data_IF_368700603344
#
_entry.id   IF_368700603344
#
_cell.length_a   1.000
_cell.length_b   1.000
_cell.length_c   1.000
_cell.angle_alpha   90.00
_cell.angle_beta   90.00
_cell.angle_gamma   90.00
#
_symmetry.space_group_name_H-M   'P 1'
#
loop_
_entity.id
_entity.type
_entity.pdbx_description
1 polymer ?
2 polymer ?
3 water ?
#
# COMPACT_ATOMS: atom_id res chain seq x y z
N UNK A 2 40.18 12.91 -35.00
CA UNK A 2 39.25 12.59 -33.88
C UNK A 2 38.38 11.41 -34.30
N UNK A 3 39.00 10.44 -34.97
CA UNK A 3 38.29 9.25 -35.48
C UNK A 3 38.51 7.99 -34.64
N UNK A 4 37.44 7.28 -34.28
CA UNK A 4 37.58 6.05 -33.49
C UNK A 4 36.83 4.86 -34.12
N UNK A 5 37.48 3.69 -34.02
CA UNK A 5 36.99 2.45 -34.58
C UNK A 5 36.04 1.74 -33.62
N UNK A 6 34.85 1.39 -34.12
CA UNK A 6 33.91 0.61 -33.34
C UNK A 6 33.70 -0.70 -34.07
N UNK A 7 33.89 -1.81 -33.34
CA UNK A 7 33.79 -3.19 -33.86
C UNK A 7 32.52 -3.86 -33.38
N UNK A 8 31.61 -4.11 -34.31
CA UNK A 8 30.33 -4.75 -34.06
C UNK A 8 30.48 -6.10 -33.37
N UNK A 9 29.35 -6.74 -33.07
CA UNK A 9 29.38 -8.07 -32.44
C UNK A 9 29.76 -9.12 -33.46
N UNK A 10 29.81 -8.72 -34.72
CA UNK A 10 30.25 -9.58 -35.80
C UNK A 10 31.32 -8.82 -36.69
N UNK A 11 32.17 -8.05 -35.99
CA UNK A 11 33.21 -7.22 -36.58
C UNK A 11 32.64 -5.87 -36.99
N UNK A 12 32.11 -5.85 -38.21
CA UNK A 12 31.56 -4.65 -38.90
C UNK A 12 32.32 -3.31 -38.69
N UNK A 13 31.89 -2.33 -39.45
CA UNK A 13 32.64 -1.10 -39.56
C UNK A 13 32.34 -0.14 -38.42
N UNK A 14 32.14 1.13 -38.79
CA UNK A 14 31.70 2.21 -37.90
C UNK A 14 32.93 2.90 -37.38
N UNK A 15 33.22 4.01 -38.06
CA UNK A 15 34.33 4.83 -37.76
C UNK A 15 33.55 6.03 -37.42
N UNK A 16 33.49 6.35 -36.13
CA UNK A 16 32.75 7.50 -35.69
C UNK A 16 33.68 8.50 -35.06
N UNK A 17 33.19 9.73 -34.97
CA UNK A 17 33.92 10.81 -34.36
C UNK A 17 34.02 10.49 -32.89
N UNK A 18 35.15 10.81 -32.27
CA UNK A 18 35.39 10.43 -30.87
C UNK A 18 34.34 10.99 -29.92
N UNK A 19 33.98 12.26 -30.05
CA UNK A 19 32.95 12.81 -29.18
C UNK A 19 31.72 11.95 -29.26
N UNK A 20 31.35 11.47 -30.44
CA UNK A 20 30.16 10.62 -30.61
C UNK A 20 30.32 9.26 -29.93
N UNK A 21 31.51 8.71 -29.86
CA UNK A 21 31.68 7.43 -29.21
C UNK A 21 31.70 7.58 -27.70
N UNK A 22 32.43 8.56 -27.16
CA UNK A 22 32.43 8.76 -25.71
C UNK A 22 31.00 8.93 -25.16
N UNK A 23 30.07 9.30 -26.02
CA UNK A 23 28.70 9.51 -25.60
C UNK A 23 28.18 8.26 -24.89
N UNK A 24 28.77 7.09 -25.16
CA UNK A 24 28.45 5.89 -24.41
C UNK A 24 29.46 5.80 -23.32
N UNK A 25 29.02 5.76 -22.07
CA UNK A 25 30.04 5.69 -21.01
C UNK A 25 30.79 4.36 -21.16
N UNK A 26 30.03 3.30 -21.43
CA UNK A 26 30.58 1.98 -21.60
C UNK A 26 31.80 2.03 -22.47
N UNK A 27 31.73 2.81 -23.55
CA UNK A 27 32.87 2.99 -24.44
C UNK A 27 33.91 3.90 -23.79
N UNK A 28 33.54 5.14 -23.52
CA UNK A 28 34.47 6.08 -22.89
C UNK A 28 35.38 5.42 -21.87
N UNK A 29 34.87 4.45 -21.11
CA UNK A 29 35.68 3.77 -20.08
C UNK A 29 36.62 2.69 -20.67
N UNK A 30 36.25 2.09 -21.80
CA UNK A 30 37.15 1.14 -22.49
C UNK A 30 38.29 1.87 -23.20
N UNK A 31 38.00 3.07 -23.69
CA UNK A 31 38.99 3.89 -24.35
C UNK A 31 40.04 4.37 -23.36
N UNK A 32 39.78 4.19 -22.08
CA UNK A 32 40.73 4.56 -21.01
C UNK A 32 41.43 3.33 -20.39
N UNK A 33 40.88 2.12 -20.62
CA UNK A 33 41.53 0.87 -20.18
C UNK A 33 42.80 0.72 -20.98
N UNK A 34 42.62 0.59 -22.29
CA UNK A 34 43.71 0.43 -23.25
C UNK A 34 43.43 1.33 -24.47
N UNK A 35 44.48 1.64 -25.25
CA UNK A 35 44.32 2.45 -26.46
C UNK A 35 43.06 1.99 -27.17
N UNK A 36 42.98 0.67 -27.38
CA UNK A 36 41.82 -0.01 -27.96
C UNK A 36 41.48 0.22 -29.46
N UNK A 37 42.24 1.01 -30.29
CA UNK A 37 42.21 0.97 -31.78
C UNK A 37 40.80 0.40 -32.06
N UNK A 38 40.66 -0.70 -32.85
CA UNK A 38 39.30 -1.27 -32.97
C UNK A 38 38.59 -1.36 -31.62
N UNK A 39 37.27 -1.47 -31.55
CA UNK A 39 36.64 -1.41 -30.22
C UNK A 39 35.57 -2.50 -30.20
N UNK A 40 35.79 -3.57 -29.43
CA UNK A 40 34.93 -4.72 -29.52
C UNK A 40 33.69 -4.54 -28.69
N UNK A 41 32.55 -4.55 -29.37
CA UNK A 41 31.25 -4.44 -28.74
C UNK A 41 30.54 -5.77 -28.94
N UNK A 42 30.83 -6.75 -28.06
CA UNK A 42 30.28 -8.10 -28.08
C UNK A 42 28.78 -8.26 -27.85
N UNK A 43 28.04 -7.20 -27.60
CA UNK A 43 26.61 -7.37 -27.43
C UNK A 43 25.78 -6.76 -28.56
N UNK A 44 26.22 -5.61 -29.06
CA UNK A 44 25.50 -4.89 -30.09
C UNK A 44 25.82 -5.40 -31.47
N UNK A 45 24.83 -5.83 -32.24
CA UNK A 45 25.14 -6.28 -33.61
C UNK A 45 25.40 -5.05 -34.54
N UNK A 46 25.40 -5.26 -35.85
CA UNK A 46 25.64 -4.16 -36.80
C UNK A 46 24.38 -3.35 -37.07
N UNK A 47 23.25 -4.02 -37.26
CA UNK A 47 22.02 -3.35 -37.59
C UNK A 47 21.78 -2.35 -36.53
N UNK A 48 21.78 -2.84 -35.29
CA UNK A 48 21.51 -2.03 -34.10
C UNK A 48 22.53 -0.94 -33.86
N UNK A 49 23.82 -1.27 -33.90
CA UNK A 49 24.85 -0.26 -33.65
C UNK A 49 24.73 0.85 -34.67
N UNK A 50 24.16 0.57 -35.83
CA UNK A 50 24.08 1.58 -36.88
C UNK A 50 23.04 2.57 -36.46
N UNK A 51 21.95 2.04 -35.90
CA UNK A 51 20.92 2.91 -35.36
C UNK A 51 21.52 3.72 -34.22
N UNK A 52 22.19 3.03 -33.30
CA UNK A 52 22.78 3.67 -32.14
C UNK A 52 23.69 4.84 -32.52
N UNK A 53 24.40 4.71 -33.61
CA UNK A 53 25.28 5.78 -34.03
C UNK A 53 24.45 6.88 -34.59
N UNK A 54 23.34 6.56 -35.25
CA UNK A 54 22.50 7.58 -35.86
C UNK A 54 21.88 8.41 -34.76
N UNK A 55 21.31 7.73 -33.79
CA UNK A 55 20.74 8.43 -32.68
C UNK A 55 21.80 9.36 -32.01
N UNK A 56 22.98 8.82 -31.69
CA UNK A 56 24.02 9.63 -31.05
C UNK A 56 24.48 10.79 -31.93
N UNK A 57 24.60 10.56 -33.24
CA UNK A 57 25.11 11.67 -34.04
C UNK A 57 24.05 12.77 -34.13
N UNK A 58 22.79 12.42 -33.95
CA UNK A 58 21.70 13.40 -33.98
C UNK A 58 21.64 14.27 -32.75
N UNK A 59 21.92 13.69 -31.59
CA UNK A 59 21.91 14.42 -30.31
C UNK A 59 23.28 14.92 -29.88
N UNK A 60 24.31 14.72 -30.68
CA UNK A 60 25.67 15.10 -30.27
C UNK A 60 25.77 16.48 -29.66
N UNK A 61 25.17 17.48 -30.29
CA UNK A 61 25.30 18.87 -29.83
C UNK A 61 24.19 19.35 -28.90
N UNK A 62 23.89 18.69 -27.84
CA UNK A 62 22.82 19.21 -26.91
C UNK A 62 22.64 18.64 -25.46
N UNK A 63 22.89 17.32 -25.23
CA UNK A 63 22.48 16.59 -23.99
C UNK A 63 22.24 17.32 -22.68
N UNK A 64 21.13 16.89 -22.07
CA UNK A 64 20.84 17.24 -20.68
C UNK A 64 19.40 17.41 -20.22
N UNK A 65 19.03 16.63 -19.19
CA UNK A 65 17.75 16.78 -18.46
C UNK A 65 16.45 16.13 -18.93
N UNK A 66 16.48 15.29 -19.98
CA UNK A 66 15.26 14.62 -20.48
C UNK A 66 14.47 14.00 -19.33
N UNK A 67 14.68 12.73 -19.04
CA UNK A 67 13.93 12.01 -18.03
C UNK A 67 12.49 11.91 -18.52
N UNK A 68 11.54 12.51 -17.77
CA UNK A 68 10.11 12.48 -18.12
C UNK A 68 9.69 13.75 -18.90
N UNK A 69 10.46 14.09 -19.91
CA UNK A 69 10.16 15.20 -20.78
C UNK A 69 9.55 14.55 -22.01
N UNK A 70 8.59 15.19 -22.66
CA UNK A 70 7.95 14.58 -23.84
C UNK A 70 8.96 14.05 -24.86
N UNK A 71 8.73 12.88 -25.39
CA UNK A 71 9.66 12.36 -26.39
C UNK A 71 9.67 13.33 -27.56
N UNK A 72 10.84 13.73 -28.05
CA UNK A 72 10.85 14.67 -29.13
C UNK A 72 10.40 14.02 -30.41
N UNK A 73 9.85 14.83 -31.31
CA UNK A 73 9.32 14.38 -32.60
C UNK A 73 10.23 13.47 -33.42
N UNK A 74 11.52 13.80 -33.49
CA UNK A 74 12.46 13.05 -34.28
C UNK A 74 12.67 11.69 -33.64
N UNK A 75 12.87 11.65 -32.33
CA UNK A 75 13.06 10.38 -31.66
C UNK A 75 11.81 9.57 -31.87
N UNK A 76 10.65 10.22 -31.85
CA UNK A 76 9.45 9.46 -32.07
C UNK A 76 9.54 8.67 -33.40
N UNK A 77 9.88 9.37 -34.49
CA UNK A 77 10.08 8.71 -35.74
C UNK A 77 11.17 7.69 -35.59
N UNK A 78 12.36 8.15 -35.24
CA UNK A 78 13.49 7.23 -35.11
C UNK A 78 13.04 5.91 -34.55
N UNK A 79 12.16 5.99 -33.56
CA UNK A 79 11.68 4.79 -32.87
C UNK A 79 10.49 4.09 -33.49
N UNK A 80 9.90 4.63 -34.57
CA UNK A 80 8.86 3.90 -35.27
C UNK A 80 9.60 2.79 -36.03
N UNK A 81 9.82 1.74 -35.24
CA UNK A 81 10.56 0.54 -35.56
C UNK A 81 9.75 -0.70 -35.19
N UNK A 82 10.26 -1.89 -35.51
CA UNK A 82 9.63 -3.16 -35.10
C UNK A 82 9.79 -3.35 -33.61
N UNK A 83 8.79 -3.91 -32.96
CA UNK A 83 8.86 -4.06 -31.52
C UNK A 83 10.13 -4.76 -31.02
N UNK A 84 10.43 -5.91 -31.58
CA UNK A 84 11.63 -6.60 -31.19
C UNK A 84 12.84 -5.72 -31.37
N UNK A 85 12.81 -4.86 -32.39
CA UNK A 85 13.94 -3.97 -32.69
C UNK A 85 14.03 -2.96 -31.60
N UNK A 86 12.86 -2.50 -31.11
CA UNK A 86 12.83 -1.51 -30.04
C UNK A 86 13.55 -2.06 -28.81
N UNK A 87 13.19 -3.28 -28.39
CA UNK A 87 13.81 -3.88 -27.21
C UNK A 87 15.26 -4.09 -27.46
N UNK A 88 15.63 -4.37 -28.70
CA UNK A 88 17.04 -4.52 -28.96
C UNK A 88 17.77 -3.19 -28.69
N UNK A 89 17.14 -2.07 -29.01
CA UNK A 89 17.74 -0.78 -28.68
C UNK A 89 17.80 -0.60 -27.16
N UNK A 90 16.72 -0.98 -26.48
CA UNK A 90 16.68 -0.89 -25.04
C UNK A 90 17.86 -1.60 -24.40
N UNK A 91 18.31 -2.69 -25.01
CA UNK A 91 19.45 -3.40 -24.45
C UNK A 91 20.76 -2.74 -24.79
N UNK A 92 20.89 -2.23 -26.01
CA UNK A 92 22.14 -1.56 -26.45
C UNK A 92 22.39 -0.34 -25.58
N UNK A 93 21.32 0.41 -25.37
CA UNK A 93 21.36 1.58 -24.50
C UNK A 93 21.83 1.15 -23.10
N UNK A 94 21.28 0.08 -22.61
CA UNK A 94 21.71 -0.38 -21.34
C UNK A 94 23.15 -0.90 -21.41
N UNK A 95 23.54 -1.58 -22.49
CA UNK A 95 24.88 -2.15 -22.56
C UNK A 95 25.95 -1.08 -22.75
N UNK A 96 25.65 -0.13 -23.61
CA UNK A 96 26.57 0.94 -23.97
C UNK A 96 26.46 2.08 -23.00
N UNK A 97 25.51 1.97 -22.10
CA UNK A 97 25.19 3.00 -21.10
C UNK A 97 25.12 4.42 -21.75
N UNK A 98 24.08 4.56 -22.57
CA UNK A 98 23.71 5.79 -23.22
C UNK A 98 22.35 6.22 -22.61
N UNK A 99 22.41 7.09 -21.61
CA UNK A 99 21.20 7.43 -20.85
C UNK A 99 20.06 7.97 -21.70
N UNK A 100 20.39 8.83 -22.65
CA UNK A 100 19.38 9.47 -23.48
C UNK A 100 18.61 8.49 -24.31
N UNK A 101 19.29 7.48 -24.82
CA UNK A 101 18.65 6.51 -25.69
C UNK A 101 17.78 5.59 -24.87
N UNK A 102 18.22 5.35 -23.62
CA UNK A 102 17.51 4.51 -22.66
C UNK A 102 16.24 5.20 -22.26
N UNK A 103 16.35 6.48 -21.91
CA UNK A 103 15.17 7.24 -21.56
C UNK A 103 14.12 7.14 -22.65
N UNK A 104 14.54 7.39 -23.87
CA UNK A 104 13.52 7.56 -24.87
C UNK A 104 12.94 6.19 -25.38
N UNK A 105 13.74 5.14 -25.31
CA UNK A 105 13.25 3.87 -25.74
C UNK A 105 12.34 3.32 -24.63
N UNK A 106 12.81 3.38 -23.38
CA UNK A 106 12.00 2.87 -22.32
C UNK A 106 10.73 3.68 -22.19
N UNK A 107 10.80 5.01 -22.38
CA UNK A 107 9.61 5.81 -22.28
C UNK A 107 8.62 5.43 -23.38
N UNK A 108 9.08 5.10 -24.59
CA UNK A 108 8.17 4.70 -25.68
C UNK A 108 7.49 3.40 -25.37
N UNK A 109 8.18 2.49 -24.67
CA UNK A 109 7.62 1.19 -24.25
C UNK A 109 6.56 1.45 -23.19
N UNK A 110 6.89 2.35 -22.26
CA UNK A 110 5.99 2.79 -21.21
C UNK A 110 4.72 3.32 -21.83
N UNK A 111 4.84 4.13 -22.88
CA UNK A 111 3.66 4.74 -23.52
C UNK A 111 2.77 3.76 -24.23
N UNK A 112 3.32 2.62 -24.54
CA UNK A 112 2.53 1.58 -25.15
C UNK A 112 1.65 0.95 -24.07
N UNK A 113 2.23 0.68 -22.90
CA UNK A 113 1.46 0.07 -21.80
C UNK A 113 0.38 0.97 -21.23
N UNK A 114 0.56 2.28 -21.34
CA UNK A 114 -0.40 3.20 -20.75
C UNK A 114 -1.74 3.07 -21.41
N UNK A 115 -2.77 2.95 -20.61
CA UNK A 115 -4.12 2.90 -21.15
C UNK A 115 -4.55 1.62 -21.84
N UNK A 116 -4.13 0.48 -21.29
CA UNK A 116 -4.50 -0.84 -21.82
C UNK A 116 -5.20 -1.66 -20.71
N UNK A 117 -5.75 -2.85 -20.99
CA UNK A 117 -6.75 -3.48 -20.06
C UNK A 117 -6.45 -4.33 -18.81
N UNK A 118 -5.39 -5.12 -18.79
CA UNK A 118 -4.37 -5.37 -19.74
C UNK A 118 -4.95 -5.98 -20.99
N UNK A 119 -5.34 -7.26 -21.02
CA UNK A 119 -5.79 -7.88 -22.27
C UNK A 119 -5.39 -7.31 -23.62
N UNK A 120 -5.13 -6.02 -23.61
CA UNK A 120 -4.37 -5.27 -24.57
C UNK A 120 -2.93 -5.43 -24.14
N UNK A 121 -2.53 -4.88 -22.99
CA UNK A 121 -1.15 -5.07 -22.52
C UNK A 121 -0.70 -6.49 -22.76
N UNK A 122 -1.65 -7.42 -22.68
CA UNK A 122 -1.37 -8.85 -22.88
C UNK A 122 -1.03 -9.24 -24.32
N UNK A 123 -1.91 -8.90 -25.26
CA UNK A 123 -1.66 -9.11 -26.68
C UNK A 123 -0.37 -8.44 -27.08
N UNK A 124 -0.31 -7.16 -26.80
CA UNK A 124 0.81 -6.35 -27.21
C UNK A 124 2.19 -6.94 -26.95
N UNK A 125 2.43 -7.59 -25.81
CA UNK A 125 3.79 -8.02 -25.51
C UNK A 125 3.94 -9.50 -25.35
N UNK A 126 2.96 -10.28 -25.76
CA UNK A 126 3.01 -11.72 -25.56
C UNK A 126 3.51 -12.06 -24.16
N UNK A 127 2.61 -11.94 -23.18
CA UNK A 127 2.84 -12.22 -21.74
C UNK A 127 1.92 -13.33 -21.34
N UNK A 128 2.38 -14.24 -20.50
CA UNK A 128 1.58 -15.43 -20.16
C UNK A 128 0.49 -15.20 -19.11
N UNK A 129 -0.79 -15.30 -19.52
CA UNK A 129 -1.96 -15.18 -18.64
C UNK A 129 -1.76 -15.72 -17.22
N UNK A 130 -1.31 -16.97 -17.09
CA UNK A 130 -0.90 -17.53 -15.80
C UNK A 130 -1.61 -17.41 -14.41
N UNK A 131 -2.66 -16.58 -14.28
CA UNK A 131 -3.64 -16.66 -13.17
C UNK A 131 -4.73 -17.73 -13.39
N UNK A 132 -4.71 -18.77 -12.57
CA UNK A 132 -5.73 -19.82 -12.65
C UNK A 132 -7.13 -19.20 -12.47
N UNK A 133 -8.16 -20.01 -12.71
CA UNK A 133 -9.57 -19.57 -12.64
C UNK A 133 -9.81 -18.47 -11.58
N UNK A 134 -9.79 -18.84 -10.31
CA UNK A 134 -10.03 -17.87 -9.20
C UNK A 134 -8.89 -16.82 -8.95
N UNK A 135 -7.66 -17.09 -9.38
CA UNK A 135 -6.53 -16.16 -9.15
C UNK A 135 -6.84 -14.70 -9.55
N UNK A 136 -7.61 -14.53 -10.64
CA UNK A 136 -8.00 -13.22 -11.19
C UNK A 136 -8.63 -12.21 -10.21
N UNK A 137 -9.86 -12.44 -9.79
CA UNK A 137 -10.57 -11.50 -8.92
C UNK A 137 -9.67 -11.00 -7.80
N UNK A 138 -8.98 -11.95 -7.15
CA UNK A 138 -8.10 -11.64 -6.01
C UNK A 138 -6.98 -10.65 -6.37
N UNK A 139 -6.47 -10.69 -7.59
CA UNK A 139 -5.46 -9.72 -7.99
C UNK A 139 -6.15 -8.49 -8.57
N UNK A 140 -7.29 -8.69 -9.23
CA UNK A 140 -8.01 -7.57 -9.87
C UNK A 140 -8.65 -6.58 -8.87
N UNK A 141 -9.18 -7.07 -7.75
CA UNK A 141 -9.69 -6.15 -6.72
C UNK A 141 -8.48 -5.52 -6.00
N UNK A 142 -7.46 -6.35 -5.77
CA UNK A 142 -6.21 -5.92 -5.13
C UNK A 142 -5.42 -4.88 -5.96
N UNK A 143 -5.62 -4.89 -7.28
CA UNK A 143 -4.97 -3.96 -8.23
C UNK A 143 -5.92 -2.89 -8.80
N UNK A 144 -6.79 -2.35 -7.95
CA UNK A 144 -7.71 -1.29 -8.35
C UNK A 144 -7.18 -0.06 -7.62
N UNK A 145 -6.26 0.66 -8.26
CA UNK A 145 -5.68 1.85 -7.64
C UNK A 145 -6.66 3.03 -7.70
N UNK A 146 -7.14 3.46 -6.52
CA UNK A 146 -8.08 4.58 -6.35
C UNK A 146 -7.65 5.86 -7.07
N UNK B 1 11.21 -17.55 -20.02
CA UNK B 1 10.25 -16.40 -20.06
C UNK B 1 9.94 -15.96 -21.51
N UNK B 2 9.06 -16.72 -22.18
CA UNK B 2 8.68 -16.51 -23.60
C UNK B 2 8.41 -15.03 -24.04
N UNK B 3 8.18 -14.11 -23.11
CA UNK B 3 7.94 -12.70 -23.48
C UNK B 3 9.21 -11.89 -23.52
N UNK B 4 9.42 -11.25 -24.68
CA UNK B 4 10.50 -10.32 -24.89
C UNK B 4 10.60 -9.28 -23.77
N UNK B 5 9.45 -8.83 -23.29
CA UNK B 5 9.37 -7.85 -22.19
C UNK B 5 9.64 -8.45 -20.82
N UNK B 6 9.40 -9.73 -20.65
CA UNK B 6 9.62 -10.34 -19.34
C UNK B 6 11.09 -10.67 -19.20
N UNK B 7 11.76 -10.99 -20.31
CA UNK B 7 13.17 -11.35 -20.23
C UNK B 7 14.11 -10.19 -19.88
N UNK B 8 13.72 -8.93 -20.09
CA UNK B 8 14.68 -7.85 -19.86
C UNK B 8 15.15 -7.84 -18.41
N UNK B 9 16.35 -7.31 -18.16
CA UNK B 9 16.82 -7.20 -16.79
C UNK B 9 15.90 -6.38 -15.88
N UNK B 10 15.87 -6.79 -14.63
CA UNK B 10 15.03 -6.14 -13.68
C UNK B 10 15.39 -4.66 -13.62
N UNK B 11 16.69 -4.33 -13.61
CA UNK B 11 17.07 -2.91 -13.55
C UNK B 11 16.30 -2.18 -14.67
N UNK B 12 16.43 -2.70 -15.89
CA UNK B 12 15.79 -2.10 -17.06
C UNK B 12 14.27 -2.19 -16.97
N UNK B 13 13.74 -3.27 -16.41
CA UNK B 13 12.29 -3.35 -16.29
C UNK B 13 11.71 -2.28 -15.36
N UNK B 14 12.39 -2.05 -14.26
CA UNK B 14 11.93 -1.06 -13.33
C UNK B 14 12.07 0.33 -13.93
N UNK B 15 13.12 0.52 -14.73
CA UNK B 15 13.34 1.81 -15.43
C UNK B 15 12.13 2.05 -16.31
N UNK B 16 11.68 1.05 -17.05
CA UNK B 16 10.49 1.27 -17.85
C UNK B 16 9.36 1.65 -16.92
N UNK B 17 9.24 0.89 -15.83
CA UNK B 17 8.12 1.10 -14.95
C UNK B 17 8.21 2.49 -14.34
N UNK B 18 9.41 3.06 -14.28
CA UNK B 18 9.49 4.39 -13.64
C UNK B 18 8.71 5.49 -14.36
N UNK B 19 8.36 5.31 -15.63
CA UNK B 19 7.61 6.32 -16.36
C UNK B 19 6.12 6.16 -16.28
N UNK B 20 5.64 5.13 -15.59
CA UNK B 20 4.19 4.86 -15.50
C UNK B 20 3.63 5.48 -14.26
N UNK B 21 2.32 5.31 -14.06
CA UNK B 21 1.57 5.82 -12.90
C UNK B 21 0.97 4.69 -12.14
N UNK B 22 0.61 4.93 -10.89
CA UNK B 22 0.05 3.85 -10.12
C UNK B 22 -1.09 3.12 -10.85
N UNK B 23 -1.95 3.84 -11.53
CA UNK B 23 -3.07 3.22 -12.23
C UNK B 23 -2.56 2.25 -13.29
N UNK B 24 -1.70 2.75 -14.17
CA UNK B 24 -1.06 1.93 -15.18
C UNK B 24 -0.52 0.71 -14.48
N UNK B 25 0.41 0.95 -13.56
CA UNK B 25 1.08 -0.11 -12.80
C UNK B 25 0.16 -1.25 -12.38
N UNK B 26 -1.08 -0.90 -12.02
CA UNK B 26 -2.06 -1.92 -11.60
C UNK B 26 -2.54 -2.73 -12.82
N UNK B 27 -2.79 -2.07 -13.94
CA UNK B 27 -3.18 -2.81 -15.12
C UNK B 27 -2.09 -3.81 -15.56
N UNK B 28 -0.84 -3.35 -15.60
CA UNK B 28 0.28 -4.21 -15.94
C UNK B 28 0.39 -5.35 -14.95
N UNK B 29 0.12 -5.03 -13.68
CA UNK B 29 0.20 -6.00 -12.61
C UNK B 29 -0.80 -7.12 -12.83
N UNK B 30 -1.96 -6.77 -13.38
CA UNK B 30 -3.05 -7.71 -13.64
C UNK B 30 -2.78 -8.72 -14.76
N UNK B 31 -1.58 -8.66 -15.38
CA UNK B 31 -1.11 -9.68 -16.35
C UNK B 31 -0.65 -10.93 -15.59
N UNK B 32 -0.52 -10.73 -14.26
CA UNK B 32 -0.30 -11.71 -13.16
C UNK B 32 1.17 -12.09 -12.95
N UNK B 33 1.40 -13.20 -12.23
CA UNK B 33 2.72 -13.73 -12.09
C UNK B 33 3.73 -12.63 -11.70
N UNK B 34 4.86 -12.65 -12.40
CA UNK B 34 5.96 -11.74 -12.28
C UNK B 34 5.51 -10.32 -12.22
N UNK B 35 4.78 -9.86 -13.23
CA UNK B 35 4.34 -8.46 -13.29
C UNK B 35 3.59 -8.06 -12.02
N UNK B 36 2.67 -8.87 -11.53
CA UNK B 36 2.04 -8.49 -10.31
C UNK B 36 3.12 -8.32 -9.27
N UNK B 37 3.96 -9.34 -9.07
CA UNK B 37 5.03 -9.24 -8.08
C UNK B 37 5.86 -8.00 -8.31
N UNK B 38 6.47 -7.88 -9.48
CA UNK B 38 7.42 -6.77 -9.77
C UNK B 38 6.81 -5.34 -9.82
N UNK B 39 5.57 -5.21 -10.28
CA UNK B 39 4.98 -3.88 -10.26
C UNK B 39 5.03 -3.34 -8.86
N UNK B 40 5.09 -4.19 -7.84
CA UNK B 40 5.10 -3.70 -6.44
C UNK B 40 6.51 -3.63 -5.88
N UNK B 41 7.52 -3.62 -6.75
CA UNK B 41 8.90 -3.70 -6.24
C UNK B 41 9.19 -2.57 -5.28
N UNK B 42 9.63 -2.88 -4.05
CA UNK B 42 10.05 -1.90 -3.05
C UNK B 42 10.90 -0.77 -3.62
N UNK B 43 11.84 -1.12 -4.50
CA UNK B 43 12.70 -0.12 -5.08
C UNK B 43 11.94 0.85 -5.96
N UNK B 44 10.95 0.40 -6.72
CA UNK B 44 10.28 1.32 -7.64
C UNK B 44 9.56 2.40 -6.83
N UNK B 45 9.04 1.97 -5.69
CA UNK B 45 8.31 2.86 -4.83
C UNK B 45 9.21 3.79 -4.07
N UNK B 46 10.41 3.34 -3.73
CA UNK B 46 11.29 4.27 -3.09
C UNK B 46 11.47 5.43 -4.04
N UNK B 47 11.79 5.10 -5.27
CA UNK B 47 12.01 6.15 -6.24
C UNK B 47 10.80 7.09 -6.34
N UNK B 48 9.60 6.53 -6.38
CA UNK B 48 8.44 7.35 -6.48
C UNK B 48 8.27 8.19 -5.24
N UNK B 49 8.54 7.63 -4.08
CA UNK B 49 8.33 8.35 -2.82
C UNK B 49 9.29 9.51 -2.76
N UNK B 50 10.55 9.30 -3.09
CA UNK B 50 11.56 10.36 -3.04
C UNK B 50 11.27 11.44 -4.04
N UNK B 51 10.88 11.02 -5.23
CA UNK B 51 10.41 11.93 -6.21
C UNK B 51 9.08 12.29 -5.62
N UNK B 52 8.41 13.34 -6.04
CA UNK B 52 7.06 13.58 -5.50
C UNK B 52 6.81 13.83 -4.00
N UNK B 53 7.79 13.49 -3.14
CA UNK B 53 7.76 13.88 -1.73
C UNK B 53 7.93 15.39 -1.74
N UNK B 54 8.89 15.86 -2.55
CA UNK B 54 9.11 17.28 -2.74
C UNK B 54 8.09 18.00 -3.59
N UNK B 55 6.96 17.40 -3.89
CA UNK B 55 5.97 18.10 -4.66
C UNK B 55 4.72 18.33 -3.83
N UNK B 56 4.73 17.87 -2.58
CA UNK B 56 3.52 17.95 -1.80
C UNK B 56 3.63 19.13 -0.86
N UNK B 57 2.53 19.84 -0.72
CA UNK B 57 2.50 21.06 0.06
C UNK B 57 1.81 20.96 1.42
N UNK B 58 1.54 19.74 1.88
CA UNK B 58 0.90 19.54 3.16
C UNK B 58 1.51 18.36 3.83
N UNK B 59 1.56 18.34 5.16
CA UNK B 59 1.94 17.14 5.86
C UNK B 59 1.23 17.26 7.17
N UNK B 60 0.34 16.31 7.48
CA UNK B 60 -0.31 16.33 8.79
C UNK B 60 0.52 15.49 9.73
N UNK B 61 0.19 15.56 11.00
CA UNK B 61 0.83 14.75 12.05
C UNK B 61 0.67 13.24 11.81
N UNK B 62 -0.50 12.85 11.37
CA UNK B 62 -0.81 11.47 11.06
C UNK B 62 -0.04 10.90 9.80
N UNK B 63 0.67 11.73 9.03
CA UNK B 63 1.29 11.28 7.79
C UNK B 63 2.79 11.54 7.56
N UNK B 64 3.47 12.14 8.52
CA UNK B 64 4.91 12.39 8.39
C UNK B 64 5.71 11.13 8.69
N UNK B 65 6.21 10.50 7.63
CA UNK B 65 6.96 9.28 7.62
C UNK B 65 8.10 9.31 8.56
N UNK B 66 8.39 8.10 9.03
CA UNK B 66 9.47 7.89 9.98
C UNK B 66 10.68 8.67 9.57
N UNK B 67 11.65 8.72 10.46
CA UNK B 67 12.82 9.45 10.14
C UNK B 67 12.95 9.47 8.61
N UNK B 68 13.03 10.67 8.07
CA UNK B 68 13.37 10.82 6.69
C UNK B 68 14.82 10.28 6.63
N UNK B 69 15.50 10.26 7.79
CA UNK B 69 16.83 9.68 7.92
C UNK B 69 16.73 8.20 7.51
N UNK B 70 15.57 7.60 7.78
CA UNK B 70 15.28 6.22 7.41
C UNK B 70 14.61 6.09 6.04
N UNK B 71 13.66 6.96 5.69
CA UNK B 71 13.05 6.92 4.33
C UNK B 71 14.16 7.09 3.32
N UNK B 72 14.97 8.12 3.51
CA UNK B 72 16.10 8.43 2.64
C UNK B 72 17.46 8.06 3.22
N UNK B 73 17.87 6.76 3.09
CA UNK B 73 19.19 6.21 3.34
C UNK B 73 19.53 5.22 2.22
N UNK B 74 20.62 4.48 2.37
CA UNK B 74 21.03 3.47 1.41
C UNK B 74 19.90 2.47 1.17
N UNK B 75 19.66 2.13 -0.09
CA UNK B 75 18.64 1.15 -0.48
C UNK B 75 18.47 -0.03 0.49
N UNK B 76 19.62 -0.59 0.91
CA UNK B 76 19.69 -1.75 1.82
C UNK B 76 20.36 -1.32 3.14
N UNK B 77 21.65 -0.97 3.07
CA UNK B 77 22.44 -0.54 4.25
C UNK B 77 21.98 0.81 4.81
N UNK B 82 11.62 -1.94 6.42
CA UNK B 82 10.99 -0.61 6.27
C UNK B 82 9.83 -0.71 5.30
N UNK B 83 9.97 -0.08 4.12
CA UNK B 83 8.97 -0.16 3.13
C UNK B 83 7.75 0.27 3.94
N UNK B 84 6.55 -0.16 3.63
CA UNK B 84 6.24 -0.87 2.46
C UNK B 84 6.04 0.36 1.59
N UNK B 85 7.17 0.97 1.19
CA UNK B 85 7.24 2.23 0.42
C UNK B 85 5.98 2.53 -0.34
N UNK B 86 5.39 1.50 -0.92
CA UNK B 86 4.09 1.67 -1.51
C UNK B 86 3.08 2.21 -0.45
N UNK B 87 3.00 1.54 0.71
CA UNK B 87 2.10 1.97 1.80
C UNK B 87 2.43 3.37 2.25
N UNK B 88 3.72 3.65 2.44
CA UNK B 88 4.15 4.98 2.88
C UNK B 88 3.86 6.01 1.79
N UNK B 89 3.92 5.59 0.54
CA UNK B 89 3.60 6.51 -0.51
C UNK B 89 2.19 6.95 -0.28
N UNK B 90 1.31 5.99 -0.03
CA UNK B 90 -0.12 6.26 0.19
C UNK B 90 -0.46 7.18 1.38
N UNK B 91 0.18 7.00 2.53
CA UNK B 91 -0.18 7.82 3.67
C UNK B 91 0.25 9.26 3.39
N UNK B 92 1.42 9.39 2.79
CA UNK B 92 2.01 10.68 2.49
C UNK B 92 1.37 11.38 1.31
N UNK B 93 0.90 10.64 0.31
CA UNK B 93 0.24 11.30 -0.82
C UNK B 93 -0.94 11.91 -0.15
N UNK B 94 -1.04 13.30 -0.21
CA UNK B 94 -2.15 13.91 0.50
C UNK B 94 -3.43 13.76 -0.26
N UNK B 95 -3.38 13.31 -1.52
CA UNK B 95 -4.63 13.11 -2.25
C UNK B 95 -5.15 11.65 -2.13
N UNK B 96 -4.45 10.83 -1.35
CA UNK B 96 -4.79 9.41 -1.14
C UNK B 96 -5.06 9.03 0.31
N UNK B 97 -6.10 8.13 0.63
CA UNK B 97 -6.46 7.61 1.92
C UNK B 97 -6.18 6.11 1.82
N UNK B 98 -5.35 5.56 2.72
CA UNK B 98 -5.16 4.09 2.72
C UNK B 98 -6.47 3.51 3.27
N UNK B 99 -6.80 2.26 2.94
CA UNK B 99 -8.09 1.75 3.41
C UNK B 99 -7.98 0.91 4.68
N UNK B 100 -9.05 0.95 5.47
CA UNK B 100 -9.11 0.24 6.73
C UNK B 100 -10.57 -0.06 7.11
N UNK B 101 -10.78 -1.26 7.64
CA UNK B 101 -12.06 -1.67 8.23
C UNK B 101 -11.74 -1.82 9.69
N UNK B 102 -12.15 -0.83 10.47
CA UNK B 102 -11.88 -0.76 11.88
C UNK B 102 -12.22 -2.05 12.59
N UNK B 103 -11.52 -2.29 13.69
CA UNK B 103 -11.78 -3.45 14.51
C UNK B 103 -11.91 -2.88 15.90
N UNK B 104 -12.82 -3.42 16.72
CA UNK B 104 -12.96 -2.93 18.07
C UNK B 104 -13.01 -4.05 19.08
N UNK B 105 -12.34 -3.86 20.21
CA UNK B 105 -12.38 -4.86 21.27
C UNK B 105 -13.57 -4.61 22.20
N UNK B 106 -14.52 -5.53 22.18
CA UNK B 106 -15.68 -5.38 23.06
C UNK B 106 -15.55 -6.30 24.26
N UNK B 107 -15.45 -5.67 25.42
CA UNK B 107 -15.38 -6.39 26.64
C UNK B 107 -16.30 -5.66 27.62
N UNK B 108 -16.49 -6.22 28.81
CA UNK B 108 -17.27 -5.57 29.81
C UNK B 108 -18.17 -6.56 30.49
N UNK B 109 -18.52 -6.29 31.76
CA UNK B 109 -19.42 -7.07 32.58
C UNK B 109 -20.80 -7.14 31.99
N UNK B 110 -21.20 -6.09 31.31
CA UNK B 110 -22.50 -6.07 30.69
C UNK B 110 -22.74 -7.22 29.74
N UNK B 111 -21.71 -7.84 29.23
CA UNK B 111 -21.91 -8.93 28.31
C UNK B 111 -22.55 -10.13 29.01
N UNK B 112 -22.36 -10.28 30.32
CA UNK B 112 -22.81 -11.50 31.02
C UNK B 112 -23.84 -11.37 32.09
N UNK B 113 -24.02 -10.17 32.65
CA UNK B 113 -24.95 -9.98 33.80
C UNK B 113 -26.40 -9.72 33.36
N UNK B 114 -26.58 -9.11 32.20
CA UNK B 114 -27.94 -8.76 31.71
C UNK B 114 -28.73 -10.02 31.35
N UNK B 115 -30.01 -10.05 31.71
CA UNK B 115 -30.86 -11.21 31.40
C UNK B 115 -31.17 -11.44 29.95
N UNK B 116 -30.87 -10.44 29.13
CA UNK B 116 -30.95 -10.50 27.67
C UNK B 116 -29.53 -10.29 27.14
N UNK B 117 -29.06 -11.16 26.26
CA UNK B 117 -27.72 -10.99 25.69
C UNK B 117 -27.65 -9.97 24.56
N UNK B 118 -26.79 -8.96 24.75
CA UNK B 118 -26.58 -7.93 23.77
C UNK B 118 -25.92 -8.53 22.57
N UNK B 119 -24.98 -9.42 22.86
CA UNK B 119 -24.17 -10.04 21.84
C UNK B 119 -25.03 -10.88 20.95
N UNK B 120 -25.99 -11.53 21.56
CA UNK B 120 -26.86 -12.46 20.86
C UNK B 120 -27.95 -11.66 20.13
N UNK B 121 -28.05 -10.39 20.48
CA UNK B 121 -28.99 -9.50 19.82
C UNK B 121 -28.22 -8.93 18.58
N UNK B 122 -27.04 -8.35 18.83
CA UNK B 122 -26.24 -7.93 17.73
C UNK B 122 -26.21 -9.10 16.71
N UNK B 123 -25.96 -10.32 17.12
CA UNK B 123 -25.95 -11.41 16.17
C UNK B 123 -27.25 -11.62 15.39
N UNK B 124 -28.42 -11.24 15.94
CA UNK B 124 -29.71 -11.52 15.28
C UNK B 124 -30.31 -10.31 14.64
N UNK B 125 -29.46 -9.34 14.36
CA UNK B 125 -29.89 -8.06 13.81
C UNK B 125 -29.85 -7.91 12.30
N UNK B 126 -30.96 -8.21 11.66
CA UNK B 126 -31.13 -7.97 10.24
C UNK B 126 -30.36 -6.74 9.73
N UNK B 127 -30.53 -5.62 10.43
CA UNK B 127 -29.92 -4.34 10.04
C UNK B 127 -28.41 -4.25 9.94
N UNK B 128 -27.65 -5.09 10.66
CA UNK B 128 -26.16 -5.00 10.61
C UNK B 128 -25.39 -6.09 9.82
N UNK B 129 -26.12 -7.03 9.22
CA UNK B 129 -25.50 -8.06 8.39
C UNK B 129 -24.37 -8.74 9.10
N UNK B 130 -24.57 -9.13 10.35
CA UNK B 130 -23.46 -9.73 11.05
C UNK B 130 -23.04 -10.98 10.30
N UNK B 131 -21.76 -11.22 10.21
CA UNK B 131 -21.28 -12.38 9.51
C UNK B 131 -19.95 -12.77 10.12
N UNK B 132 -19.73 -14.07 10.23
CA UNK B 132 -18.51 -14.62 10.76
C UNK B 132 -17.34 -13.96 10.10
N UNK B 133 -16.35 -13.56 10.91
CA UNK B 133 -15.13 -12.94 10.43
C UNK B 133 -14.35 -13.98 9.68
N UNK B 134 -13.82 -13.59 8.51
CA UNK B 134 -13.06 -14.53 7.67
C UNK B 134 -11.69 -14.85 8.25
N UNK B 135 -11.26 -16.14 8.15
CA UNK B 135 -9.97 -16.49 8.73
C UNK B 135 -8.86 -15.67 8.13
N UNK B 136 -9.09 -15.14 6.93
CA UNK B 136 -8.09 -14.31 6.23
C UNK B 136 -7.60 -13.31 7.25
N UNK B 137 -6.39 -13.59 7.77
CA UNK B 137 -5.86 -12.85 8.90
C UNK B 137 -7.10 -12.70 9.76
N UNK B 138 -7.31 -11.58 10.43
CA UNK B 138 -8.51 -11.49 11.25
C UNK B 138 -8.58 -12.60 12.38
N UNK B 139 -7.68 -13.61 12.34
CA UNK B 139 -7.55 -14.68 13.35
C UNK B 139 -6.55 -14.18 14.42
N UNK B 140 -6.42 -14.89 15.57
CA UNK B 140 -5.40 -14.54 16.59
C UNK B 140 -5.01 -15.71 17.54
N UNK B 141 -6.07 -16.30 18.06
CA UNK B 141 -6.07 -17.28 19.16
C UNK B 141 -7.35 -16.97 19.97
N UNK B 142 -8.17 -16.05 19.44
CA UNK B 142 -9.46 -15.65 19.98
C UNK B 142 -10.58 -15.80 18.94
N UNK B 143 -10.20 -15.91 17.66
CA UNK B 143 -11.14 -16.02 16.52
C UNK B 143 -10.97 -14.86 15.53
N UNK B 144 -11.97 -14.70 14.66
CA UNK B 144 -11.93 -13.63 13.64
C UNK B 144 -12.82 -12.45 14.00
N UNK B 145 -13.59 -12.62 15.05
CA UNK B 145 -14.52 -11.58 15.46
C UNK B 145 -15.74 -11.65 14.59
N UNK B 146 -16.60 -10.65 14.70
CA UNK B 146 -17.78 -10.61 13.84
C UNK B 146 -17.84 -9.33 13.09
N UNK B 147 -17.99 -9.44 11.79
CA UNK B 147 -18.06 -8.30 10.94
C UNK B 147 -19.46 -7.84 10.93
N UNK B 148 -19.62 -6.53 10.83
CA UNK B 148 -20.94 -5.94 10.74
C UNK B 148 -20.83 -4.91 9.68
N UNK B 149 -21.97 -4.57 9.10
CA UNK B 149 -21.99 -3.56 8.08
C UNK B 149 -23.06 -2.58 8.48
N UNK B 150 -22.67 -1.33 8.71
CA UNK B 150 -23.67 -0.33 9.09
C UNK B 150 -24.37 0.17 7.85
N UNK B 151 -25.70 0.14 7.87
CA UNK B 151 -26.53 0.62 6.75
C UNK B 151 -25.81 0.67 5.38
N UNK B 152 -25.35 -0.50 4.95
CA UNK B 152 -24.68 -0.70 3.63
C UNK B 152 -23.54 0.26 3.24
N UNK B 153 -22.69 0.65 4.19
CA UNK B 153 -21.54 1.49 3.85
C UNK B 153 -20.31 1.12 4.64
N UNK B 154 -20.30 1.50 5.91
CA UNK B 154 -19.14 1.27 6.76
C UNK B 154 -19.21 -0.15 7.30
N UNK B 155 -18.12 -0.88 7.14
CA UNK B 155 -18.03 -2.23 7.60
C UNK B 155 -17.07 -2.17 8.74
N UNK B 156 -17.29 -2.95 9.81
CA UNK B 156 -16.36 -3.00 10.91
C UNK B 156 -16.36 -4.35 11.55
N UNK B 157 -15.36 -4.59 12.40
CA UNK B 157 -15.17 -5.87 13.01
C UNK B 157 -15.08 -5.75 14.50
N UNK B 158 -15.79 -6.62 15.19
CA UNK B 158 -15.74 -6.61 16.62
C UNK B 158 -15.23 -7.94 17.12
N UNK B 159 -14.34 -7.84 18.08
CA UNK B 159 -13.78 -8.97 18.76
C UNK B 159 -14.41 -8.93 20.09
N UNK B 160 -15.28 -9.88 20.41
CA UNK B 160 -15.96 -9.89 21.73
C UNK B 160 -15.16 -10.72 22.76
N UNK B 161 -14.50 -10.06 23.70
CA UNK B 161 -13.65 -10.72 24.71
C UNK B 161 -14.50 -11.11 25.92
N UNK B 162 -14.89 -12.38 26.03
CA UNK B 162 -15.75 -12.79 27.16
C UNK B 162 -15.00 -12.95 28.45
N UNK B 163 -13.68 -12.89 28.37
CA UNK B 163 -12.85 -12.98 29.56
C UNK B 163 -11.50 -12.34 29.29
N UNK B 164 -11.30 -11.22 29.97
CA UNK B 164 -10.08 -10.46 29.86
C UNK B 164 -9.34 -10.57 31.21
N UNK B 165 -8.01 -10.64 31.19
CA UNK B 165 -7.23 -10.67 32.44
C UNK B 165 -7.22 -12.02 33.19
N UNK B 166 -6.44 -12.06 34.27
CA UNK B 166 -6.37 -13.22 35.13
C UNK B 166 -7.36 -13.07 36.28
N UNK B 197 -3.98 -2.91 39.27
CA UNK B 197 -2.77 -3.43 38.64
C UNK B 197 -3.10 -4.18 37.32
N UNK B 198 -2.14 -4.13 36.37
CA UNK B 198 -2.20 -4.70 34.99
C UNK B 198 -3.10 -5.96 34.84
N UNK B 199 -2.48 -7.14 34.74
CA UNK B 199 -3.15 -8.45 34.69
C UNK B 199 -3.74 -8.80 33.31
N UNK B 200 -3.52 -7.94 32.31
CA UNK B 200 -4.04 -8.20 30.97
C UNK B 200 -3.47 -9.50 30.49
N UNK B 201 -4.37 -10.37 30.06
CA UNK B 201 -3.99 -11.67 29.51
C UNK B 201 -3.17 -11.45 28.20
N UNK B 202 -2.32 -12.44 27.81
CA UNK B 202 -1.44 -12.25 26.68
C UNK B 202 -2.13 -12.24 25.30
N UNK B 203 -3.06 -13.15 25.10
CA UNK B 203 -3.78 -13.19 23.83
C UNK B 203 -4.52 -11.86 23.69
N UNK B 204 -5.07 -11.39 24.81
CA UNK B 204 -5.83 -10.16 24.92
C UNK B 204 -4.96 -8.92 24.56
N UNK B 205 -3.67 -8.96 24.88
CA UNK B 205 -2.72 -7.88 24.54
C UNK B 205 -2.41 -7.81 23.06
N UNK B 206 -2.46 -8.97 22.39
CA UNK B 206 -2.33 -9.01 20.92
C UNK B 206 -3.54 -8.25 20.32
N UNK B 207 -4.71 -8.39 20.97
CA UNK B 207 -5.93 -7.69 20.59
C UNK B 207 -5.84 -6.22 20.90
N UNK B 208 -5.31 -5.89 22.06
CA UNK B 208 -5.13 -4.50 22.46
C UNK B 208 -4.22 -3.69 21.52
N UNK B 209 -3.31 -4.37 20.83
CA UNK B 209 -2.39 -3.63 20.01
C UNK B 209 -2.95 -3.40 18.60
N UNK B 210 -3.53 -4.43 18.01
CA UNK B 210 -4.06 -4.34 16.64
C UNK B 210 -5.46 -3.69 16.55
N UNK B 211 -6.10 -3.41 17.66
CA UNK B 211 -7.44 -2.83 17.58
C UNK B 211 -7.38 -1.30 17.48
N UNK B 212 -8.44 -0.69 16.92
CA UNK B 212 -8.55 0.76 16.73
C UNK B 212 -9.31 1.47 17.85
N UNK B 213 -10.17 0.73 18.52
CA UNK B 213 -10.94 1.27 19.60
C UNK B 213 -11.52 0.22 20.51
N UNK B 214 -12.04 0.69 21.62
CA UNK B 214 -12.57 -0.17 22.65
C UNK B 214 -14.00 0.13 22.89
N UNK B 215 -14.71 -0.93 23.31
CA UNK B 215 -16.14 -0.90 23.66
C UNK B 215 -16.34 -1.57 25.06
N UNK B 216 -16.86 -0.86 26.05
CA UNK B 216 -16.99 -1.41 27.39
C UNK B 216 -18.43 -1.47 27.76
N UNK B 217 -18.91 -2.68 28.01
CA UNK B 217 -20.34 -2.86 28.24
C UNK B 217 -20.61 -2.88 29.71
N UNK B 218 -20.96 -1.70 30.21
CA UNK B 218 -21.35 -1.47 31.57
C UNK B 218 -22.75 -1.99 31.71
N UNK B 219 -23.07 -2.39 32.91
CA UNK B 219 -24.40 -2.74 33.34
C UNK B 219 -25.05 -1.54 33.99
N UNK B 220 -25.99 -0.89 33.29
CA UNK B 220 -26.68 0.30 33.78
C UNK B 220 -27.95 -0.02 34.55
N UNK B 221 -28.22 -1.31 34.74
CA UNK B 221 -29.42 -1.67 35.44
C UNK B 221 -29.27 -1.11 36.84
N UNK B 222 -30.28 -0.35 37.25
CA UNK B 222 -30.34 0.37 38.55
C UNK B 222 -30.12 -0.54 39.77
N UNK B 223 -30.51 -1.81 39.70
CA UNK B 223 -30.33 -2.67 40.89
C UNK B 223 -28.92 -3.15 41.16
N UNK B 224 -28.06 -3.07 40.17
CA UNK B 224 -26.72 -3.63 40.26
C UNK B 224 -25.76 -2.87 41.14
N UNK B 225 -25.11 -3.57 42.06
CA UNK B 225 -24.11 -2.95 42.93
C UNK B 225 -22.79 -2.96 42.23
N UNK B 226 -22.07 -1.85 42.20
CA UNK B 226 -20.78 -1.85 41.49
C UNK B 226 -19.49 -1.72 42.35
N UNK B 227 -18.38 -2.26 41.85
CA UNK B 227 -17.04 -1.91 42.36
C UNK B 227 -16.55 -1.02 41.25
N UNK B 228 -16.88 0.26 41.38
CA UNK B 228 -16.54 1.20 40.33
C UNK B 228 -15.05 1.22 40.06
N UNK B 229 -14.31 1.25 41.17
CA UNK B 229 -12.88 1.33 41.08
C UNK B 229 -12.37 0.14 40.28
N UNK B 230 -12.86 -1.07 40.53
CA UNK B 230 -12.45 -2.25 39.75
C UNK B 230 -12.61 -2.06 38.23
N UNK B 231 -13.84 -1.82 37.81
CA UNK B 231 -14.16 -1.56 36.44
C UNK B 231 -13.28 -0.46 35.83
N UNK B 232 -13.07 0.65 36.54
CA UNK B 232 -12.20 1.68 35.99
C UNK B 232 -10.80 1.16 35.82
N UNK B 233 -10.33 0.43 36.81
CA UNK B 233 -9.02 -0.15 36.70
C UNK B 233 -9.00 -1.11 35.50
N UNK B 234 -9.95 -2.01 35.51
CA UNK B 234 -10.07 -2.99 34.46
C UNK B 234 -10.15 -2.32 33.10
N UNK B 235 -10.90 -1.23 32.99
CA UNK B 235 -10.91 -0.54 31.70
C UNK B 235 -9.49 -0.18 31.38
N UNK B 236 -8.90 0.66 32.23
CA UNK B 236 -7.53 1.14 32.07
C UNK B 236 -6.57 0.05 31.61
N UNK B 237 -6.60 -1.05 32.34
CA UNK B 237 -5.75 -2.18 32.07
C UNK B 237 -5.75 -2.47 30.60
N UNK B 238 -6.93 -2.60 30.02
CA UNK B 238 -7.09 -2.93 28.61
C UNK B 238 -6.72 -1.76 27.68
N UNK B 239 -7.22 -0.56 28.02
CA UNK B 239 -6.94 0.69 27.28
C UNK B 239 -5.49 1.18 27.45
N UNK B 240 -4.68 0.41 28.17
CA UNK B 240 -3.27 0.72 28.42
C UNK B 240 -2.57 1.25 27.16
N UNK B 241 -1.77 2.32 27.32
CA UNK B 241 -1.13 2.95 26.19
C UNK B 241 0.21 2.30 25.83
N UNK B 242 0.72 1.42 26.69
CA UNK B 242 1.94 0.72 26.36
C UNK B 242 1.64 -0.20 25.18
N UNK B 243 0.36 -0.48 24.92
CA UNK B 243 0.00 -1.40 23.85
C UNK B 243 -0.06 -0.78 22.46
N UNK B 244 -1.21 -0.25 22.06
CA UNK B 244 -1.34 0.40 20.73
C UNK B 244 -1.31 1.91 20.89
N UNK B 245 -0.82 2.33 22.06
CA UNK B 245 -0.76 3.71 22.50
C UNK B 245 -1.92 4.51 21.87
N UNK B 246 -1.56 5.57 21.14
CA UNK B 246 -2.53 6.42 20.46
C UNK B 246 -3.64 6.87 21.46
N UNK B 247 -4.60 7.66 20.98
CA UNK B 247 -5.74 8.10 21.80
C UNK B 247 -6.99 7.41 21.28
N UNK B 248 -6.88 6.10 21.09
CA UNK B 248 -7.98 5.31 20.59
C UNK B 248 -9.26 5.55 21.41
N UNK B 249 -10.39 5.76 20.71
CA UNK B 249 -11.63 6.03 21.35
C UNK B 249 -12.17 4.83 22.11
N UNK B 250 -12.96 5.14 23.15
CA UNK B 250 -13.65 4.19 24.00
C UNK B 250 -15.10 4.51 23.98
N UNK B 251 -15.89 3.60 23.42
CA UNK B 251 -17.33 3.72 23.46
C UNK B 251 -17.75 2.88 24.65
N UNK B 252 -18.56 3.42 25.56
CA UNK B 252 -19.02 2.60 26.65
C UNK B 252 -20.53 2.53 26.59
N UNK B 253 -21.02 1.30 26.45
CA UNK B 253 -22.45 1.03 26.31
C UNK B 253 -23.16 0.82 27.65
N UNK B 254 -23.76 1.89 28.16
CA UNK B 254 -24.47 1.87 29.44
C UNK B 254 -25.72 1.09 29.20
N UNK B 255 -25.68 -0.17 29.54
CA UNK B 255 -26.66 -1.06 28.96
C UNK B 255 -27.60 -1.76 29.86
N UNK B 256 -28.85 -1.91 29.44
CA UNK B 256 -29.87 -2.63 30.23
C UNK B 256 -30.58 -3.66 29.39
N UNK B 257 -31.10 -4.68 30.02
CA UNK B 257 -31.74 -5.81 29.34
C UNK B 257 -32.84 -5.44 28.39
N UNK B 258 -33.72 -4.56 28.83
CA UNK B 258 -34.86 -4.15 28.01
C UNK B 258 -35.43 -2.84 28.53
N UNK B 259 -36.43 -2.37 27.80
CA UNK B 259 -36.99 -1.05 28.00
C UNK B 259 -37.54 -0.77 29.35
N UNK B 260 -38.23 -1.74 29.93
CA UNK B 260 -38.88 -1.48 31.20
C UNK B 260 -37.95 -1.54 32.39
N UNK B 261 -36.66 -1.81 32.21
CA UNK B 261 -35.83 -1.95 33.41
C UNK B 261 -35.41 -0.57 33.83
N UNK B 262 -35.43 -0.33 35.14
CA UNK B 262 -35.08 0.99 35.69
C UNK B 262 -33.60 1.18 35.48
N UNK B 263 -33.23 2.35 34.98
CA UNK B 263 -31.88 2.63 34.54
C UNK B 263 -31.11 3.63 35.38
N UNK B 264 -29.80 3.42 35.52
CA UNK B 264 -28.98 4.38 36.22
C UNK B 264 -28.70 5.41 35.22
N UNK B 265 -28.94 6.67 35.48
CA UNK B 265 -28.64 7.63 34.41
C UNK B 265 -27.19 7.56 33.98
N UNK B 266 -26.95 7.87 32.71
CA UNK B 266 -25.61 7.70 32.23
C UNK B 266 -24.70 8.77 32.71
N UNK B 267 -25.21 9.93 33.06
CA UNK B 267 -24.30 10.94 33.53
C UNK B 267 -23.73 10.46 34.82
N UNK B 268 -24.57 9.79 35.61
CA UNK B 268 -24.09 9.36 36.92
C UNK B 268 -23.16 8.16 36.73
N UNK B 269 -23.48 7.27 35.80
CA UNK B 269 -22.62 6.11 35.55
C UNK B 269 -21.23 6.55 35.13
N UNK B 270 -21.17 7.43 34.13
CA UNK B 270 -19.90 8.00 33.61
C UNK B 270 -19.12 8.58 34.75
N UNK B 271 -19.84 9.26 35.62
CA UNK B 271 -19.19 9.88 36.74
C UNK B 271 -18.78 8.88 37.81
N UNK B 272 -19.31 7.66 37.81
CA UNK B 272 -18.93 6.70 38.85
C UNK B 272 -17.71 5.96 38.42
N UNK B 273 -17.60 5.68 37.14
CA UNK B 273 -16.42 5.06 36.59
C UNK B 273 -15.31 6.08 36.51
N UNK B 274 -15.45 7.24 37.13
CA UNK B 274 -14.38 8.20 37.09
C UNK B 274 -13.91 8.56 35.68
N UNK B 275 -14.74 8.39 34.66
CA UNK B 275 -14.31 8.58 33.24
C UNK B 275 -13.61 9.92 32.91
N UNK B 276 -13.84 10.95 33.71
CA UNK B 276 -13.18 12.25 33.55
C UNK B 276 -11.67 12.15 33.44
N UNK B 277 -11.11 11.09 34.00
CA UNK B 277 -9.65 10.89 34.07
C UNK B 277 -8.96 10.38 32.82
N UNK B 278 -9.69 9.68 31.97
CA UNK B 278 -9.10 9.11 30.76
C UNK B 278 -8.60 10.11 29.72
N UNK B 279 -8.97 11.39 29.80
CA UNK B 279 -8.46 12.40 28.81
C UNK B 279 -7.97 11.78 27.42
N UNK B 280 -8.96 11.23 26.72
CA UNK B 280 -8.86 10.64 25.41
C UNK B 280 -10.31 10.32 25.05
N UNK B 281 -10.76 10.44 23.80
CA UNK B 281 -12.18 10.33 23.49
C UNK B 281 -12.90 9.16 24.09
N UNK B 282 -14.07 9.49 24.64
CA UNK B 282 -14.99 8.53 25.17
C UNK B 282 -16.39 9.10 25.12
N UNK B 283 -17.35 8.19 25.19
CA UNK B 283 -18.75 8.50 25.15
C UNK B 283 -19.52 7.37 25.76
N UNK B 284 -20.43 7.75 26.64
CA UNK B 284 -21.29 6.80 27.29
C UNK B 284 -22.64 6.89 26.57
N UNK B 285 -23.04 5.81 25.89
CA UNK B 285 -24.29 5.73 25.15
C UNK B 285 -25.25 4.75 25.80
N UNK B 286 -26.48 5.17 26.06
CA UNK B 286 -27.45 4.30 26.71
C UNK B 286 -27.86 3.24 25.73
N UNK B 287 -28.19 2.05 26.22
CA UNK B 287 -28.48 0.93 25.36
C UNK B 287 -29.39 -0.11 25.92
N UNK B 288 -30.15 -0.77 25.06
CA UNK B 288 -31.04 -1.82 25.48
C UNK B 288 -30.71 -3.10 24.76
N UNK B 289 -30.42 -4.16 25.49
CA UNK B 289 -30.01 -5.39 24.86
C UNK B 289 -31.04 -5.83 23.85
N UNK B 290 -32.27 -5.91 24.28
CA UNK B 290 -33.39 -6.41 23.50
C UNK B 290 -33.56 -5.79 22.11
N UNK B 291 -33.73 -4.48 22.07
CA UNK B 291 -33.99 -3.70 20.86
C UNK B 291 -32.79 -3.08 20.21
N UNK B 292 -31.64 -3.13 20.87
CA UNK B 292 -30.42 -2.51 20.41
C UNK B 292 -30.62 -1.00 20.33
N UNK B 293 -31.67 -0.51 20.95
CA UNK B 293 -31.92 0.92 20.99
C UNK B 293 -30.68 1.51 21.56
N UNK B 294 -30.12 2.47 20.84
CA UNK B 294 -28.94 3.21 21.28
C UNK B 294 -27.65 2.74 20.68
N UNK B 295 -27.59 1.49 20.19
CA UNK B 295 -26.31 0.93 19.72
C UNK B 295 -25.78 1.67 18.51
N UNK B 296 -26.66 1.76 17.51
CA UNK B 296 -26.42 2.43 16.24
C UNK B 296 -25.92 3.87 16.44
N UNK B 297 -26.47 4.65 17.36
CA UNK B 297 -25.87 5.94 17.63
C UNK B 297 -24.48 5.76 18.18
N UNK B 298 -24.30 4.81 19.08
CA UNK B 298 -22.98 4.62 19.68
C UNK B 298 -21.87 4.23 18.73
N UNK B 299 -22.20 3.25 17.88
CA UNK B 299 -21.29 2.77 16.85
C UNK B 299 -20.94 3.88 15.87
N UNK B 300 -21.94 4.65 15.46
CA UNK B 300 -21.70 5.78 14.56
C UNK B 300 -20.65 6.70 15.13
N UNK B 301 -20.66 6.92 16.43
CA UNK B 301 -19.69 7.78 17.08
C UNK B 301 -18.28 7.24 17.03
N UNK B 302 -18.14 5.96 17.28
CA UNK B 302 -16.84 5.36 17.35
C UNK B 302 -16.18 5.33 15.96
N UNK B 303 -16.97 5.10 14.91
CA UNK B 303 -16.42 5.05 13.56
C UNK B 303 -15.89 6.40 13.23
N UNK B 304 -16.74 7.42 13.34
CA UNK B 304 -16.36 8.82 13.07
C UNK B 304 -15.16 9.25 13.90
N UNK B 305 -14.99 8.69 15.08
CA UNK B 305 -13.83 9.05 15.88
C UNK B 305 -12.54 8.54 15.21
N UNK B 306 -12.50 7.26 14.85
CA UNK B 306 -11.35 6.66 14.16
C UNK B 306 -11.30 7.19 12.74
N UNK B 307 -10.29 7.97 12.39
CA UNK B 307 -10.28 8.54 11.04
C UNK B 307 -8.87 8.96 10.64
N UNK B 308 -8.68 9.24 9.34
CA UNK B 308 -7.33 9.59 8.87
C UNK B 308 -7.24 10.02 7.39
#
# INVERSE_FOLDING_TARGET
MASIKLQSSDGEIFEVDVEIAKQSVTIKTMLEDLGMDPVPLPNVNAAILKKVIQWCTHHKDDPGGSGTDDIPVWDQEFLKVDQGTLFELILAANYLDIKGLLDVTCKTVANMIKGKTPEEIRKTFNIKNDFTEEEEAQVRKENQWCEEK
AASTLTRLPIDVQLYILSFLSPHDLCQLGSTNHYWNETVRDPILWRYFLLRDLPSWSSVDWKSLPDLEILKKPISEVTDGAFFDYMAVYRMCCPYLIIQNEPRFAMFGPGLEELNTSLVLSLMSSEELCPTAGLPQRQIDGIGSGVNFQLNNQHKFNILILYSTTRKERDRAREEHTSAVNKMFSRHNEGDDQQGSRYSVIPQIQKVCEVVDGFIYVANAEAHKRHEWQDEFSHIMAMTDPAFGSSGRPLLVLSCISQGDVKRMPCFYLAHELHLNLLNHPWLVQDTEAETLTGFLNGIEWILEEVESKRAR
#
